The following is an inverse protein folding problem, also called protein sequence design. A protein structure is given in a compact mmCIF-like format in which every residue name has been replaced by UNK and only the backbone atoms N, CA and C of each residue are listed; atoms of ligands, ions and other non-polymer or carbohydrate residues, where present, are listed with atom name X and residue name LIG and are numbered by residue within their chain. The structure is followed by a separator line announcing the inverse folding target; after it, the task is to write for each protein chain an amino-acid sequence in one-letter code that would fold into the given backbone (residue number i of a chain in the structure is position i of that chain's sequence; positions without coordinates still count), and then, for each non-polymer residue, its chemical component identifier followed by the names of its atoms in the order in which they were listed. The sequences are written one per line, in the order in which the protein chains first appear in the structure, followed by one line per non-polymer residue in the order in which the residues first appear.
data_IF_138816032606
#
_entry.id   IF_138816032606
#
_cell.length_a   1.000
_cell.length_b   1.000
_cell.length_c   1.000
_cell.angle_alpha   90.00
_cell.angle_beta   90.00
_cell.angle_gamma   90.00
#
_symmetry.space_group_name_H-M   'P 1'
#
loop_
_entity.id
_entity.type
_entity.pdbx_description
1 polymer ?
#
# COMPACT_ATOMS: atom_id res chain seq x y z
N UNK A 1 -13.43 8.79 -36.67
CA UNK A 1 -13.17 9.55 -35.44
C UNK A 1 -12.56 8.21 -34.95
N UNK A 2 -11.09 8.40 -34.76
CA UNK A 2 -10.55 7.74 -34.04
C UNK A 2 -10.14 8.09 -32.59
N UNK A 3 -11.26 7.24 -31.97
CA UNK A 3 -11.37 7.21 -30.14
C UNK A 3 -10.13 8.18 -29.27
N UNK A 4 -10.72 8.74 -28.23
CA UNK A 4 -9.36 9.17 -27.80
C UNK A 4 -8.27 8.06 -26.60
N UNK A 5 -8.96 6.63 -27.08
CA UNK A 5 -8.54 5.32 -25.89
C UNK A 5 -7.67 5.02 -27.31
N UNK A 6 -7.15 5.43 -28.72
CA UNK A 6 -6.68 5.13 -29.13
C UNK A 6 -5.02 6.28 -29.46
N UNK A 7 -5.33 7.27 -28.91
CA UNK A 7 -4.30 8.62 -28.38
C UNK A 7 -3.43 7.64 -27.13
N UNK A 8 -4.30 7.81 -26.16
CA UNK A 8 -3.57 7.13 -24.67
C UNK A 8 -2.54 5.92 -24.99
N UNK A 9 -3.66 4.92 -25.81
CA UNK A 9 -2.62 3.81 -25.66
C UNK A 9 -0.98 3.57 -26.41
N UNK A 10 -1.04 4.46 -27.41
CA UNK A 10 -0.53 4.95 -28.35
C UNK A 10 0.99 5.64 -28.05
N UNK A 11 0.27 6.86 -26.97
CA UNK A 11 1.00 7.71 -25.87
C UNK A 11 2.41 6.62 -25.11
N UNK A 12 1.03 5.81 -24.18
CA UNK A 12 1.47 4.95 -23.55
C UNK A 12 2.42 3.63 -24.30
N UNK A 13 2.48 3.69 -25.45
CA UNK A 13 3.68 2.52 -25.74
C UNK A 13 4.26 3.12 -26.06
N UNK A 14 4.27 4.57 -26.65
CA UNK A 14 5.94 5.38 -27.14
C UNK A 14 6.62 5.65 -25.93
N UNK A 15 5.84 6.01 -24.87
CA UNK A 15 6.76 6.24 -23.74
C UNK A 15 7.15 4.52 -23.27
N UNK A 16 7.03 3.60 -22.94
CA UNK A 16 7.41 2.37 -22.80
C UNK A 16 9.02 2.19 -24.14
N UNK A 17 8.30 2.38 -25.40
CA UNK A 17 9.48 2.29 -26.36
C UNK A 17 10.77 2.90 -26.13
N UNK A 18 10.46 4.09 -25.67
CA UNK A 18 11.54 5.24 -25.41
C UNK A 18 12.57 5.36 -24.77
N UNK A 19 11.23 4.74 -23.09
CA UNK A 19 12.37 3.90 -22.20
C UNK A 19 13.04 2.55 -22.40
N UNK A 20 12.48 1.45 -23.44
CA UNK A 20 13.08 0.23 -23.38
C UNK A 20 14.21 0.90 -24.62
N UNK A 21 14.34 1.89 -25.17
CA UNK A 21 15.27 2.62 -26.18
C UNK A 21 16.77 2.89 -25.29
N UNK A 22 16.17 3.91 -25.13
CA UNK A 22 16.89 4.48 -23.71
C UNK A 22 17.79 3.47 -22.82
N UNK A 23 17.20 2.33 -22.10
CA UNK A 23 17.91 1.07 -21.51
C UNK A 23 19.04 0.69 -22.43
N UNK A 24 18.24 0.02 -23.32
CA UNK A 24 19.28 -0.91 -24.51
C UNK A 24 20.21 0.43 -25.01
N UNK A 25 20.37 1.64 -25.39
CA UNK A 25 21.40 2.62 -25.66
C UNK A 25 22.13 2.50 -24.34
N UNK A 26 22.08 2.89 -23.45
CA UNK A 26 22.77 2.84 -21.99
C UNK A 26 23.33 1.50 -21.27
N UNK A 27 22.96 0.26 -22.18
CA UNK A 27 23.53 -1.02 -21.82
C UNK A 27 24.47 -1.48 -23.07
N UNK A 28 24.43 -0.81 -24.59
CA UNK A 28 25.46 -1.09 -25.46
C UNK A 28 27.13 -0.01 -25.26
N UNK A 29 26.11 1.55 -25.08
CA UNK A 29 27.27 2.37 -24.15
C UNK A 29 28.19 1.90 -23.32
N UNK A 30 27.57 1.36 -22.31
CA UNK A 30 28.48 0.63 -21.03
C UNK A 30 29.61 -0.10 -21.64
N UNK A 31 28.98 -1.14 -22.55
CA UNK A 31 29.79 -2.35 -22.67
C UNK A 31 31.07 -1.96 -23.25
N UNK A 32 31.22 -0.39 -24.07
CA UNK A 32 32.00 -0.03 -25.20
C UNK A 32 32.84 1.09 -24.87
N UNK A 33 32.39 1.92 -23.58
CA UNK A 33 33.13 3.55 -23.56
C UNK A 33 33.37 3.44 -22.05
N UNK A 34 33.09 3.16 -21.39
CA UNK A 34 33.48 2.89 -20.05
C UNK A 34 32.87 4.72 -19.09
N UNK A 35 33.58 5.25 -18.40
CA UNK A 35 32.71 5.85 -17.34
C UNK A 35 31.88 7.53 -17.90
N UNK A 36 32.85 7.57 -19.26
CA UNK A 36 32.37 8.94 -20.00
C UNK A 36 30.61 8.06 -20.59
N UNK A 37 30.50 7.04 -20.96
CA UNK A 37 29.36 6.70 -21.35
C UNK A 37 28.31 6.56 -20.58
N UNK A 38 28.51 6.09 -18.97
CA UNK A 38 27.50 6.12 -18.11
C UNK A 38 27.26 7.19 -17.78
N UNK A 39 28.19 8.44 -18.22
CA UNK A 39 27.23 9.56 -17.70
C UNK A 39 26.39 10.29 -18.96
N UNK A 40 27.00 9.65 -20.04
CA UNK A 40 25.83 10.13 -21.52
C UNK A 40 24.49 9.43 -20.86
N UNK A 41 24.67 7.99 -20.80
CA UNK A 41 23.14 7.14 -20.33
C UNK A 41 22.86 7.84 -19.67
N UNK A 42 23.13 8.01 -18.64
CA UNK A 42 22.30 8.92 -17.09
C UNK A 42 21.82 10.28 -17.76
N UNK A 43 22.37 11.09 -18.61
CA UNK A 43 21.36 12.05 -19.05
C UNK A 43 20.42 11.86 -19.95
N UNK A 44 20.61 10.96 -20.89
CA UNK A 44 19.54 10.12 -21.75
C UNK A 44 18.45 9.87 -21.53
N UNK A 45 18.82 8.71 -20.22
CA UNK A 45 17.40 8.51 -19.40
C UNK A 45 16.97 9.47 -18.79
N UNK A 46 17.56 10.76 -18.06
CA UNK A 46 16.81 12.00 -16.78
C UNK A 46 16.49 12.89 -18.33
N UNK A 47 16.92 12.77 -19.62
CA UNK A 47 16.19 13.69 -20.59
C UNK A 47 15.06 12.86 -21.04
N UNK A 48 14.88 11.12 -20.94
CA UNK A 48 13.51 10.82 -21.12
C UNK A 48 12.57 10.88 -20.46
N UNK A 49 12.65 10.49 -19.23
CA UNK A 49 12.19 10.95 -17.80
C UNK A 49 11.66 12.16 -18.05
N UNK A 50 12.85 13.44 -18.39
CA UNK A 50 11.58 15.01 -18.21
C UNK A 50 10.60 15.04 -19.81
N UNK A 51 10.94 14.13 -21.00
CA UNK A 51 10.11 13.88 -21.37
C UNK A 51 8.79 13.50 -21.20
N UNK A 52 9.12 12.30 -20.55
CA UNK A 52 7.66 11.54 -19.90
C UNK A 52 6.86 12.05 -19.35
N UNK A 53 7.89 12.81 -18.75
CA UNK A 53 6.81 14.17 -17.18
C UNK A 53 6.17 15.18 -18.19
N UNK A 54 6.59 15.72 -19.24
CA UNK A 54 6.50 16.59 -19.27
C UNK A 54 5.22 16.24 -21.27
N UNK A 55 5.18 15.51 -21.56
CA UNK A 55 3.96 14.84 -21.97
C UNK A 55 3.01 14.35 -21.17
N UNK A 56 3.20 13.52 -20.16
CA UNK A 56 2.28 13.46 -19.11
C UNK A 56 1.54 14.78 -18.59
N UNK A 57 2.10 15.71 -18.27
CA UNK A 57 1.81 17.18 -17.96
C UNK A 57 0.81 17.71 -19.04
N UNK A 58 1.57 17.82 -20.28
CA UNK A 58 0.74 17.93 -21.23
C UNK A 58 -0.79 17.04 -21.84
N UNK A 59 -0.74 16.30 -21.55
CA UNK A 59 -1.96 15.16 -21.70
C UNK A 59 -2.86 15.56 -20.42
N UNK A 60 -2.12 16.18 -19.29
CA UNK A 60 -3.20 16.19 -18.24
C UNK A 60 -3.79 17.47 -18.28
N UNK A 61 -3.45 18.19 -19.19
CA UNK A 61 -3.86 19.78 -18.87
C UNK A 61 -5.68 20.29 -19.96
N UNK A 62 -5.82 18.73 -20.21
CA UNK A 62 -6.74 19.69 -21.33
C UNK A 62 -8.00 18.54 -20.66
N UNK A 63 -7.90 17.73 -19.71
CA UNK A 63 -9.36 16.95 -19.35
C UNK A 63 -9.65 17.52 -17.60
N UNK A 64 -8.88 18.42 -17.18
CA UNK A 64 -8.75 18.31 -15.26
C UNK A 64 -10.62 19.04 -15.01
N UNK A 65 -10.77 19.38 -16.00
CA UNK A 65 -12.10 20.42 -15.89
C UNK A 65 -13.37 19.30 -15.46
N UNK A 66 -12.91 18.02 -15.99
CA UNK A 66 -14.25 17.09 -16.24
C UNK A 66 -14.13 15.56 -15.35
N UNK A 67 -13.14 15.69 -14.42
CA UNK A 67 -12.53 14.52 -13.83
C UNK A 67 -13.11 14.22 -12.22
N UNK A 68 -14.16 13.46 -12.32
CA UNK A 68 -15.06 12.64 -10.91
C UNK A 68 -13.87 11.43 -10.62
N UNK A 69 -13.33 11.57 -9.71
CA UNK A 69 -12.53 10.19 -9.52
C UNK A 69 -12.93 9.82 -8.55
N UNK A 70 -13.31 8.65 -8.60
CA UNK A 70 -13.34 7.67 -7.09
C UNK A 70 -12.36 6.97 -6.81
N UNK A 71 -12.14 7.14 -4.94
CA UNK A 71 -10.99 5.92 -4.80
C UNK A 71 -11.68 4.85 -4.29
N UNK A 72 -10.88 3.56 -4.42
CA UNK A 72 -10.82 2.21 -4.11
C UNK A 72 -10.31 1.91 -3.61
N UNK A 73 -10.45 1.09 -2.62
CA UNK A 73 -9.23 0.26 -1.55
C UNK A 73 -9.91 -1.07 -1.24
N UNK A 74 -8.83 -2.12 -1.15
CA UNK A 74 -9.09 -3.04 0.14
C UNK A 74 -9.50 -3.06 1.48
N UNK A 75 -10.15 -3.77 1.97
CA UNK A 75 -10.40 -3.75 3.82
C UNK A 75 -9.15 -3.91 4.32
N UNK A 76 -7.97 -4.61 3.86
CA UNK A 76 -6.63 -4.80 4.32
C UNK A 76 -5.82 -3.98 4.27
N UNK A 77 -6.64 -2.25 3.62
CA UNK A 77 -5.41 -1.24 3.66
C UNK A 77 -5.56 -0.84 5.28
N UNK A 78 -6.89 -0.87 6.14
CA UNK A 78 -6.99 -0.45 7.18
C UNK A 78 -7.22 0.96 7.09
N UNK A 79 -7.61 1.72 6.08
CA UNK A 79 -8.10 3.02 6.03
C UNK A 79 -9.66 3.09 7.28
N UNK A 80 -9.06 4.76 7.80
CA UNK A 80 -9.95 5.19 8.57
C UNK A 80 -10.82 5.03 8.33
N UNK A 81 -12.27 5.10 9.66
CA UNK A 81 -13.75 4.97 8.93
C UNK A 81 -14.30 6.47 8.61
N UNK A 82 -13.32 7.18 9.85
CA UNK A 82 -13.23 8.79 8.97
C UNK A 82 -12.81 9.43 7.72
N UNK A 83 -11.79 8.77 7.38
CA UNK A 83 -11.24 8.93 5.82
C UNK A 83 -12.14 8.49 4.78
N UNK A 84 -12.80 7.24 5.68
CA UNK A 84 -14.01 6.47 4.31
C UNK A 84 -15.06 7.49 3.73
N UNK A 85 -15.78 7.65 4.89
CA UNK A 85 -16.44 8.65 5.73
C UNK A 85 -16.45 9.91 4.95
N UNK A 86 -15.41 10.88 5.34
CA UNK A 86 -15.35 11.86 4.54
C UNK A 86 -15.43 11.75 3.01
N UNK A 87 -14.09 11.14 2.16
CA UNK A 87 -14.49 11.14 0.99
C UNK A 87 -15.00 10.46 -0.09
N UNK A 88 -15.91 9.06 0.95
CA UNK A 88 -16.62 8.56 -0.11
C UNK A 88 -16.02 7.16 -0.58
N UNK A 89 -14.88 6.49 0.08
CA UNK A 89 -14.30 5.70 -0.45
C UNK A 89 -14.86 4.65 -0.84
N UNK A 90 -14.50 3.61 -1.94
CA UNK A 90 -15.01 2.60 -2.00
C UNK A 90 -14.34 1.34 -1.09
N UNK A 91 -14.83 0.30 -0.69
CA UNK A 91 -14.50 -0.72 -0.32
C UNK A 91 -14.38 -1.70 -0.87
N UNK A 92 -13.98 -2.89 -1.21
CA UNK A 92 -13.54 -4.06 -1.34
C UNK A 92 -13.42 -5.07 -0.89
N UNK A 93 -14.02 -5.88 0.40
CA UNK A 93 -13.61 -6.66 0.95
C UNK A 93 -13.32 -7.72 0.75
N UNK A 94 -12.11 -7.96 1.70
CA UNK A 94 -11.56 -9.50 1.45
C UNK A 94 -12.22 -10.72 2.63
N UNK A 95 -12.56 -11.49 2.12
CA UNK A 95 -12.92 -13.13 2.52
C UNK A 95 -12.50 -13.70 4.35
N UNK A 96 -13.06 -14.03 4.88
CA UNK A 96 -12.55 -14.27 6.36
C UNK A 96 -13.65 -15.94 5.75
N UNK A 97 -12.84 -17.00 5.86
CA UNK A 97 -13.49 -18.19 5.75
C UNK A 97 -13.26 -19.00 6.92
N UNK A 98 -14.24 -19.52 7.34
CA UNK A 98 -14.37 -20.54 8.53
C UNK A 98 -14.92 -21.63 8.18
N UNK A 99 -14.79 -22.96 8.62
CA UNK A 99 -15.80 -23.99 8.56
C UNK A 99 -17.78 -24.17 8.47
N UNK A 100 -18.11 -22.80 9.50
CA UNK A 100 -19.27 -23.15 9.07
C UNK A 100 -19.64 -21.45 8.33
N UNK A 101 -18.93 -20.78 7.53
CA UNK A 101 -19.53 -19.63 6.80
C UNK A 101 -18.18 -19.02 6.08
N UNK A 102 -17.99 -18.08 5.39
CA UNK A 102 -17.83 -16.81 4.53
C UNK A 102 -18.08 -15.95 5.02
N UNK A 103 -17.43 -14.78 5.56
CA UNK A 103 -17.51 -13.54 5.97
C UNK A 103 -16.81 -12.83 5.56
N UNK A 104 -17.72 -11.54 5.31
CA UNK A 104 -16.52 -10.56 4.78
C UNK A 104 -16.45 -8.95 5.54
N UNK A 105 -14.88 -9.40 5.42
CA UNK A 105 -13.82 -8.17 6.51
C UNK A 105 -14.79 -6.66 6.66
N UNK A 106 -14.78 -6.84 7.94
CA UNK A 106 -15.21 -5.63 8.51
C UNK A 106 -16.61 -4.97 8.13
N UNK A 107 -17.35 -6.34 7.61
CA UNK A 107 -18.89 -6.09 7.39
C UNK A 107 -19.73 -7.24 7.57
N UNK A 108 -19.35 -8.26 7.67
CA UNK A 108 -20.34 -9.27 8.52
C UNK A 108 -19.11 -10.30 9.19
N UNK A 109 -17.80 -9.56 9.45
CA UNK A 109 -16.83 -9.80 11.00
C UNK A 109 -16.00 -9.15 11.33
N UNK A 110 -16.19 -8.41 12.63
CA UNK A 110 -15.06 -7.54 12.90
C UNK A 110 -13.66 -8.23 13.81
N UNK A 111 -12.84 -7.63 14.47
CA UNK A 111 -11.48 -8.21 14.57
C UNK A 111 -11.96 -9.31 16.12
N UNK A 112 -12.35 -8.53 16.82
CA UNK A 112 -12.94 -9.35 18.72
C UNK A 112 -13.71 -10.30 18.15
N UNK A 113 -14.84 -10.58 17.20
CA UNK A 113 -14.82 -12.64 16.46
C UNK A 113 -13.84 -13.22 15.98
N UNK A 114 -12.99 -13.08 15.53
CA UNK A 114 -11.45 -13.54 15.35
C UNK A 114 -10.71 -13.98 16.12
N UNK A 115 -10.73 -12.93 17.26
CA UNK A 115 -9.61 -13.13 18.37
C UNK A 115 -10.41 -14.06 18.80
N UNK A 116 -12.12 -14.28 19.33
CA UNK A 116 -12.58 -14.91 20.23
C UNK A 116 -13.17 -16.41 19.53
N UNK A 117 -12.72 -16.76 18.06
CA UNK A 117 -12.88 -17.84 17.29
C UNK A 117 -11.54 -18.50 17.25
N UNK A 118 -10.49 -17.80 17.48
CA UNK A 118 -8.98 -18.78 17.49
C UNK A 118 -8.81 -19.84 18.52
N UNK A 119 -9.76 -19.82 19.74
CA UNK A 119 -9.91 -21.03 20.49
C UNK A 119 -10.66 -22.12 20.52
N UNK A 120 -10.86 -22.77 18.72
CA UNK A 120 -11.30 -23.27 18.22
C UNK A 120 -10.89 -23.28 16.93
N UNK A 121 -11.01 -22.30 15.74
CA UNK A 121 -10.47 -22.50 14.82
C UNK A 121 -9.40 -21.31 14.37
N UNK A 122 -8.58 -21.37 13.41
CA UNK A 122 -7.71 -20.47 12.83
C UNK A 122 -8.48 -20.46 11.50
N UNK A 123 -9.00 -19.68 11.15
CA UNK A 123 -9.81 -19.59 9.44
C UNK A 123 -8.98 -18.98 8.49
N UNK A 124 -9.43 -19.11 6.65
CA UNK A 124 -8.34 -18.79 6.30
C UNK A 124 -8.63 -16.97 5.60
N UNK A 125 -7.85 -16.93 4.55
CA UNK A 125 -8.66 -15.63 4.19
C UNK A 125 -8.50 -15.74 2.50
N UNK A 126 -9.12 -15.15 1.86
CA UNK A 126 -8.97 -15.21 0.27
C UNK A 126 -9.14 -13.63 -0.32
N UNK A 127 -9.23 -13.37 -1.74
CA UNK A 127 -9.55 -11.90 -2.35
C UNK A 127 -10.71 -11.70 -2.09
N UNK A 128 -11.14 -10.58 -2.14
CA UNK A 128 -12.66 -9.58 -2.50
C UNK A 128 -12.95 -10.98 -3.82
N UNK A 129 -14.41 -11.31 -4.05
CA UNK A 129 -15.16 -11.64 -5.16
C UNK A 129 -14.93 -11.25 -6.57
N UNK A 130 -14.49 -11.71 -7.40
CA UNK A 130 -14.28 -10.81 -8.83
C UNK A 130 -15.99 -10.29 -8.91
N UNK A 131 -16.73 -10.61 -8.89
CA UNK A 131 -18.37 -10.21 -8.81
C UNK A 131 -18.57 -8.93 -8.11
N UNK A 132 -18.13 -8.98 -6.54
CA UNK A 132 -18.30 -8.07 -6.16
C UNK A 132 -16.75 -6.85 -6.20
N UNK A 133 -15.96 -6.87 -6.82
CA UNK A 133 -15.28 -5.78 -7.75
C UNK A 133 -15.89 -5.63 -8.43
N UNK A 134 -16.54 -6.66 -9.74
CA UNK A 134 -17.40 -5.55 -11.05
C UNK A 134 -17.72 -5.02 -10.24
N UNK A 135 -19.02 -5.25 -9.51
CA UNK A 135 -20.17 -4.42 -9.09
C UNK A 135 -20.18 -3.46 -8.61
N UNK A 136 -18.78 -3.21 -7.31
CA UNK A 136 -18.78 -2.16 -7.35
C UNK A 136 -17.42 -0.48 -8.29
N UNK A 137 -16.96 -1.45 -9.60
CA UNK A 137 -16.94 -0.67 -10.41
C UNK A 137 -17.98 -0.19 -11.05
N UNK A 138 -19.57 -0.99 -11.27
CA UNK A 138 -20.41 -0.55 -12.04
C UNK A 138 -20.94 0.15 -11.27
N UNK A 139 -20.90 -0.07 -9.76
CA UNK A 139 -21.86 1.15 -8.82
C UNK A 139 -21.03 3.01 -8.89
N UNK A 140 -19.40 2.65 -9.00
CA UNK A 140 -18.48 3.65 -9.13
C UNK A 140 -19.01 4.47 -10.77
N UNK A 141 -19.50 3.54 -11.65
CA UNK A 141 -19.49 4.40 -13.04
C UNK A 141 -20.92 5.29 -13.23
N UNK A 142 -22.09 3.92 -12.42
CA UNK A 142 -23.25 4.95 -11.79
C UNK A 142 -23.62 5.69 -11.34
N UNK A 143 -22.68 5.89 -10.48
CA UNK A 143 -22.79 7.16 -9.58
C UNK A 143 -22.38 8.52 -10.16
N UNK A 144 -21.59 8.23 -11.69
CA UNK A 144 -21.40 9.56 -12.78
C UNK A 144 -20.20 9.56 -12.17
N UNK A 145 -18.81 8.43 -11.57
CA UNK A 145 -17.36 8.76 -11.60
C UNK A 145 -16.77 8.61 -13.10
N UNK A 146 -15.81 9.29 -13.51
CA UNK A 146 -15.06 9.24 -14.53
C UNK A 146 -13.74 8.24 -14.84
N UNK A 147 -13.30 8.86 -13.54
CA UNK A 147 -11.68 8.16 -12.82
C UNK A 147 -12.20 7.09 -11.53
N UNK A 148 -10.89 6.17 -11.78
CA UNK A 148 -10.82 5.28 -10.32
C UNK A 148 -9.34 5.06 -10.20
N UNK A 149 -9.32 5.22 -8.98
CA UNK A 149 -7.58 4.98 -8.54
C UNK A 149 -8.09 4.08 -7.05
N UNK A 150 -7.85 2.91 -7.72
CA UNK A 150 -7.64 1.88 -6.73
C UNK A 150 -6.39 1.47 -6.11
N UNK A 151 -6.03 1.51 -4.82
CA UNK A 151 -4.86 1.26 -3.34
C UNK A 151 -5.36 0.32 -2.67
N UNK A 152 -4.17 -0.87 -3.55
CA UNK A 152 -4.20 -2.34 -2.94
C UNK A 152 -3.53 -2.29 -1.93
N UNK A 153 -3.90 -3.23 -0.87
CA UNK A 153 -2.11 -4.22 -0.73
C UNK A 153 -1.08 -5.02 -1.17
N UNK A 154 0.02 -5.05 -0.66
CA UNK A 154 1.01 -5.94 -1.53
C UNK A 154 0.60 -6.93 -2.24
N UNK A 155 1.14 -6.84 -3.81
CA UNK A 155 1.06 -7.76 -4.55
C UNK A 155 1.75 -9.38 -4.11
N UNK A 156 2.91 -9.15 -2.86
CA UNK A 156 3.82 -10.31 -2.87
C UNK A 156 3.02 -10.86 -1.69
N UNK A 157 1.81 -10.31 -1.15
CA UNK A 157 0.77 -10.95 -0.18
C UNK A 157 -0.22 -11.21 -0.03
N UNK A 158 -1.17 -10.55 -1.47
CA UNK A 158 -1.93 -11.07 -1.83
C UNK A 158 -2.47 -11.02 -3.39
N UNK A 159 -3.38 -11.79 -3.67
CA UNK A 159 -3.74 -11.75 -5.20
C UNK A 159 -4.84 -10.68 -5.87
N UNK A 160 -4.70 -9.93 -4.49
CA UNK A 160 -5.85 -8.71 -4.95
C UNK A 160 -5.58 -7.46 -5.88
N UNK A 161 -4.53 -6.90 -5.57
CA UNK A 161 -4.02 -6.28 -6.98
C UNK A 161 -4.31 -6.66 -8.16
N UNK A 162 -3.70 -7.86 -8.84
CA UNK A 162 -3.64 -8.83 -9.57
C UNK A 162 -5.15 -8.74 -10.05
N UNK A 163 -6.18 -9.04 -9.39
CA UNK A 163 -7.63 -9.18 -9.55
C UNK A 163 -7.96 -7.82 -9.70
N UNK A 164 -8.06 -6.91 -8.91
CA UNK A 164 -8.33 -5.57 -9.01
C UNK A 164 -8.24 -4.98 -10.30
N UNK A 165 -6.58 -5.32 -10.99
CA UNK A 165 -6.00 -4.45 -12.11
C UNK A 165 -6.75 -4.97 -13.46
N UNK A 166 -7.08 -6.70 -13.47
CA UNK A 166 -7.89 -7.64 -14.76
C UNK A 166 -8.67 -6.88 -14.67
N UNK A 167 -9.30 -6.74 -13.67
CA UNK A 167 -10.95 -5.97 -13.71
C UNK A 167 -11.05 -4.81 -14.60
N UNK A 168 -10.24 -3.48 -13.72
CA UNK A 168 -9.88 -2.41 -13.82
C UNK A 168 -9.76 -2.41 -15.83
N UNK A 169 -8.42 -2.99 -16.03
CA UNK A 169 -7.91 -3.00 -17.34
C UNK A 169 -9.51 -3.51 -18.97
N UNK A 170 -10.15 -4.03 -18.16
CA UNK A 170 -11.55 -4.41 -18.42
C UNK A 170 -12.73 -3.21 -18.58
N UNK A 171 -12.51 -2.15 -18.33
CA UNK A 171 -13.35 -1.13 -18.20
C UNK A 171 -13.14 -0.06 -19.22
N UNK A 172 -13.86 -0.36 -20.58
CA UNK A 172 -14.07 0.95 -20.98
C UNK A 172 -14.27 2.20 -20.97
N UNK A 173 -15.35 2.27 -19.70
CA UNK A 173 -16.44 3.47 -19.15
C UNK A 173 -15.25 4.27 -18.71
N UNK A 174 -14.89 3.74 -17.72
CA UNK A 174 -13.56 4.49 -16.91
C UNK A 174 -12.06 3.94 -17.40
N UNK A 175 -11.77 5.64 -16.72
CA UNK A 175 -9.87 5.95 -16.52
C UNK A 175 -10.02 4.90 -15.34
N UNK A 176 -8.89 4.26 -14.96
CA UNK A 176 -8.66 3.44 -14.05
C UNK A 176 -7.19 3.57 -14.22
N UNK A 177 -6.56 3.52 -12.49
CA UNK A 177 -5.21 2.95 -11.85
C UNK A 177 -5.57 2.38 -11.07
N UNK A 178 -4.16 1.08 -10.82
CA UNK A 178 -4.58 0.33 -9.68
C UNK A 178 -2.56 0.68 -8.98
N UNK A 179 -2.77 1.11 -7.56
CA UNK A 179 -1.41 1.13 -7.21
C UNK A 179 -1.41 -0.13 -6.35
N UNK A 180 -0.07 -0.50 -6.52
CA UNK A 180 0.40 -2.07 -5.87
C UNK A 180 1.12 -0.88 -4.66
N UNK A 181 0.30 -0.69 -3.34
CA UNK A 181 1.55 -0.27 -2.10
C UNK A 181 3.00 -1.09 -1.82
N UNK A 182 2.80 -2.38 -2.39
CA UNK A 182 3.75 -3.09 -1.71
C UNK A 182 4.12 -3.14 -0.34
N UNK A 183 3.16 -2.84 0.19
CA UNK A 183 2.33 -2.80 1.85
C UNK A 183 1.45 -3.32 2.23
N UNK A 184 1.05 -3.34 3.73
CA UNK A 184 -0.16 -3.93 4.01
C UNK A 184 -0.50 -3.01 5.09
N UNK A 185 -1.71 -3.19 5.89
CA UNK A 185 -2.66 -2.36 6.94
C UNK A 185 -2.92 -1.06 6.80
N UNK A 186 -2.27 -0.38 7.61
CA UNK A 186 -2.21 1.11 7.58
C UNK A 186 -1.44 1.78 6.92
N UNK A 187 0.00 0.96 6.75
CA UNK A 187 1.04 1.29 5.90
C UNK A 187 0.73 1.80 4.46
N UNK A 188 -0.11 0.58 3.93
CA UNK A 188 -0.74 0.47 2.88
C UNK A 188 -1.74 1.30 2.56
N UNK A 189 -2.65 1.72 3.80
CA UNK A 189 -3.83 3.06 3.99
C UNK A 189 -2.94 4.52 4.02
N UNK A 190 -2.04 4.57 4.75
CA UNK A 190 -1.64 5.67 4.65
C UNK A 190 -1.37 6.44 3.06
N UNK A 191 -1.03 5.75 2.19
CA UNK A 191 -1.36 5.90 0.81
C UNK A 191 -2.69 5.78 0.05
N UNK A 192 -3.31 5.18 0.41
CA UNK A 192 -4.81 5.26 0.08
C UNK A 192 -5.41 7.18 0.61
N UNK A 193 -5.13 7.34 2.03
CA UNK A 193 -5.30 8.88 2.76
C UNK A 193 -4.28 9.99 2.24
N UNK A 194 -3.68 9.80 1.80
CA UNK A 194 -2.55 11.12 0.48
C UNK A 194 -3.61 10.91 -0.79
N UNK A 195 -3.82 9.70 -1.69
CA UNK A 195 -4.79 9.78 -2.68
C UNK A 195 -6.12 10.43 -2.18
N UNK A 196 -7.06 9.97 -1.02
CA UNK A 196 -8.25 11.22 -0.55
C UNK A 196 -8.07 12.43 -0.43
N UNK A 197 -7.11 12.64 0.19
CA UNK A 197 -6.70 14.15 0.23
C UNK A 197 -6.03 14.65 -1.46
N UNK A 198 -5.66 14.06 -2.13
CA UNK A 198 -4.93 15.12 -3.23
C UNK A 198 -6.11 14.83 -4.23
N UNK A 199 -7.51 13.51 -4.45
CA UNK A 199 -8.19 13.72 -5.42
C UNK A 199 -9.25 14.71 -4.76
N UNK A 200 -9.57 15.43 -3.18
CA UNK A 200 -10.36 15.99 -2.47
C UNK A 200 -10.13 17.39 -2.36
N UNK A 201 -8.63 17.55 -3.01
CA UNK A 201 -7.82 18.96 -3.07
C UNK A 201 -8.21 19.02 -5.29
N UNK A 202 -8.74 18.41 -5.56
CA UNK A 202 -8.84 18.70 -6.96
C UNK A 202 -7.83 18.42 -8.12
N UNK A 203 -6.50 17.77 -7.23
CA UNK A 203 -5.44 17.52 -8.08
C UNK A 203 -6.12 16.77 -9.28
N UNK A 204 -5.54 16.69 -10.43
CA UNK A 204 -5.35 16.18 -11.72
C UNK A 204 -5.40 14.57 -11.59
N UNK A 205 -5.92 13.29 -12.21
CA UNK A 205 -5.96 12.41 -12.36
C UNK A 205 -4.16 11.92 -12.43
N UNK A 206 -3.64 12.15 -13.03
CA UNK A 206 -2.31 11.95 -13.53
C UNK A 206 -1.11 11.87 -12.25
N UNK A 207 -1.49 13.29 -11.83
CA UNK A 207 -0.69 13.80 -10.65
C UNK A 207 -1.25 12.98 -9.67
N UNK A 208 -2.10 12.56 -9.35
CA UNK A 208 -2.61 12.02 -8.08
C UNK A 208 -1.75 10.79 -7.79
N UNK A 209 -1.73 9.94 -9.35
CA UNK A 209 -1.21 8.69 -9.53
C UNK A 209 0.20 8.72 -9.40
N UNK A 210 1.26 9.87 -9.74
CA UNK A 210 2.59 9.65 -9.69
C UNK A 210 2.79 10.55 -8.08
N UNK A 211 1.87 10.90 -7.84
CA UNK A 211 2.33 11.37 -5.87
C UNK A 211 1.95 10.23 -5.37
N UNK A 212 1.04 9.33 -5.67
CA UNK A 212 0.38 8.24 -4.93
C UNK A 212 1.31 6.83 -5.23
N UNK A 213 2.09 6.74 -5.94
CA UNK A 213 3.37 6.08 -6.07
C UNK A 213 4.03 6.31 -5.83
N UNK A 214 5.05 7.49 -6.17
CA UNK A 214 6.54 7.64 -5.32
C UNK A 214 6.28 7.95 -4.00
N UNK A 215 5.11 8.06 -3.04
CA UNK A 215 5.00 7.85 -1.71
C UNK A 215 4.89 7.25 -1.36
N UNK A 216 4.33 5.60 -2.54
CA UNK A 216 4.23 4.19 -1.78
C UNK A 216 5.43 3.71 -1.64
N UNK A 217 6.65 3.86 -2.48
CA UNK A 217 7.98 3.91 -2.60
C UNK A 217 9.07 4.08 -1.94
N UNK A 218 8.34 5.38 -0.94
CA UNK A 218 9.33 6.34 0.34
C UNK A 218 8.71 5.03 1.37
N UNK A 219 7.59 4.73 1.35
CA UNK A 219 6.28 4.40 2.99
C UNK A 219 7.34 3.54 3.29
N UNK A 220 7.53 3.18 4.70
CA UNK A 220 7.34 2.05 5.36
C UNK A 220 6.61 1.62 6.20
N UNK A 221 6.14 0.25 6.37
CA UNK A 221 5.26 -0.59 7.76
C UNK A 221 6.72 -1.48 8.34
N UNK A 222 6.28 -1.24 9.87
CA UNK A 222 7.23 -1.94 10.64
C UNK A 222 6.20 -2.28 11.53
N UNK A 223 6.20 -3.82 11.81
CA UNK A 223 5.17 -4.12 13.29
C UNK A 223 6.17 -4.85 13.47
N UNK A 224 5.53 -5.94 15.07
CA UNK A 224 6.11 -7.22 15.33
C UNK A 224 4.48 -7.78 16.53
N UNK A 225 4.74 -8.81 16.82
CA UNK A 225 3.64 -9.92 16.77
C UNK A 225 4.05 -10.69 18.29
N UNK A 226 2.99 -11.11 18.54
CA UNK A 226 3.09 -12.35 20.07
C UNK A 226 3.69 -13.46 19.34
N UNK A 227 3.55 -13.69 18.18
CA UNK A 227 4.00 -15.39 17.60
C UNK A 227 4.33 -15.05 16.38
N UNK A 228 4.86 -16.16 15.35
CA UNK A 228 4.87 -15.96 14.23
C UNK A 228 4.24 -17.00 13.83
N UNK A 229 3.21 -17.82 14.43
CA UNK A 229 2.44 -19.09 14.26
C UNK A 229 1.25 -18.80 13.24
N UNK A 230 1.02 -17.73 13.74
CA UNK A 230 -0.73 -17.19 12.90
C UNK A 230 0.65 -16.88 11.04
N UNK A 231 1.22 -15.79 11.40
CA UNK A 231 1.75 -15.55 9.75
C UNK A 231 2.13 -16.94 9.34
N UNK A 232 2.80 -17.83 9.91
CA UNK A 232 3.50 -19.39 9.24
C UNK A 232 2.04 -20.12 8.80
N UNK A 233 1.38 -20.61 9.28
CA UNK A 233 -0.12 -21.04 9.42
C UNK A 233 -0.92 -20.53 8.18
N UNK A 234 -0.74 -19.24 8.09
CA UNK A 234 -1.13 -18.25 6.82
C UNK A 234 -0.54 -18.28 5.67
N UNK A 235 0.31 -19.11 5.60
CA UNK A 235 1.61 -18.90 4.86
C UNK A 235 2.31 -17.52 4.12
N UNK A 236 2.00 -16.74 4.90
CA UNK A 236 2.64 -15.30 4.83
C UNK A 236 4.60 -15.39 4.56
N UNK A 237 4.83 -16.39 5.84
CA UNK A 237 6.17 -16.68 6.29
C UNK A 237 6.67 -17.89 5.92
N UNK A 238 8.01 -18.47 5.19
CA UNK A 238 8.45 -19.64 5.39
C UNK A 238 8.21 -20.52 6.74
N UNK A 239 8.68 -21.73 6.93
CA UNK A 239 9.51 -22.16 7.79
C UNK A 239 10.77 -21.38 7.97
N UNK A 240 11.53 -21.56 7.38
CA UNK A 240 12.78 -20.80 8.13
C UNK A 240 12.48 -19.41 8.65
N UNK A 241 12.42 -18.46 8.61
CA UNK A 241 11.21 -17.13 8.92
C UNK A 241 10.85 -17.98 10.44
N UNK A 242 9.86 -18.81 10.64
CA UNK A 242 9.15 -19.47 11.81
C UNK A 242 10.19 -19.89 12.56
N UNK A 243 11.02 -21.02 12.10
CA UNK A 243 12.30 -21.26 13.11
C UNK A 243 12.89 -20.43 13.86
N UNK A 244 13.02 -18.96 13.43
CA UNK A 244 13.88 -17.79 14.06
C UNK A 244 13.31 -17.45 15.55
N UNK A 245 11.55 -17.50 15.05
CA UNK A 245 11.22 -16.85 15.98
C UNK A 245 10.64 -18.39 17.49
N UNK A 246 11.01 -19.12 17.18
CA UNK A 246 10.83 -20.20 18.27
C UNK A 246 11.65 -20.11 19.18
N UNK A 247 12.72 -19.80 19.02
CA UNK A 247 14.24 -20.07 19.76
C UNK A 247 14.18 -18.47 20.57
N UNK A 248 13.87 -18.98 22.26
CA UNK A 248 14.66 -18.23 23.09
C UNK A 248 13.99 -17.03 22.71
N UNK A 249 12.46 -16.76 23.06
CA UNK A 249 11.96 -15.17 23.51
C UNK A 249 12.44 -14.42 21.98
N UNK A 250 12.76 -14.89 20.98
CA UNK A 250 13.15 -13.70 20.05
C UNK A 250 11.78 -13.65 19.29
N UNK A 251 11.43 -11.96 19.24
CA UNK A 251 10.27 -11.41 18.83
C UNK A 251 11.13 -10.60 17.72
N UNK A 252 11.13 -11.04 16.40
CA UNK A 252 11.50 -10.02 15.43
C UNK A 252 10.24 -9.00 15.22
N UNK A 253 11.21 -7.83 14.48
CA UNK A 253 10.15 -7.04 13.83
C UNK A 253 10.58 -7.47 12.61
N UNK A 254 9.35 -7.29 11.49
CA UNK A 254 8.73 -7.22 10.16
C UNK A 254 8.62 -6.22 9.40
N UNK A 255 9.23 -6.38 8.04
CA UNK A 255 8.58 -5.50 7.04
C UNK A 255 8.20 -5.81 5.98
N UNK A 256 7.44 -5.11 5.10
CA UNK A 256 7.50 -5.65 3.46
C UNK A 256 8.71 -5.44 2.84
N UNK A 257 9.74 -6.48 1.66
CA UNK A 257 10.84 -5.91 1.32
C UNK A 257 10.01 -5.32 0.08
N UNK A 258 11.18 -5.12 -1.40
CA UNK A 258 10.79 -4.44 -2.44
C UNK A 258 10.00 -5.08 -3.22
N UNK A 259 9.99 -6.58 -3.29
CA UNK A 259 8.69 -7.11 -3.58
C UNK A 259 7.67 -6.77 -3.04
N UNK A 260 6.81 -6.59 -2.03
CA UNK A 260 5.88 -6.78 -0.99
C UNK A 260 6.00 -7.77 -0.41
N UNK A 261 7.22 -8.42 0.13
CA UNK A 261 7.14 -9.71 1.06
C UNK A 261 7.32 -9.56 2.28
N UNK A 262 7.19 -10.67 3.28
CA UNK A 262 7.46 -10.22 4.74
C UNK A 262 9.08 -10.25 4.75
N UNK A 263 9.68 -9.50 5.32
CA UNK A 263 11.22 -9.97 5.89
C UNK A 263 10.83 -9.47 7.48
N UNK A 264 12.13 -10.43 7.88
CA UNK A 264 12.08 -9.72 9.19
C UNK A 264 13.71 -8.93 8.92
N UNK A 265 13.50 -7.49 9.59
CA UNK A 265 14.54 -6.90 9.50
C UNK A 265 14.98 -6.21 10.82
N UNK A 266 14.52 -6.56 11.97
CA UNK A 266 14.91 -6.91 13.00
C UNK A 266 15.20 -8.16 14.11
N UNK A 267 16.07 -8.28 15.17
CA UNK A 267 15.77 -9.32 16.33
C UNK A 267 15.76 -8.99 17.70
N UNK A 268 14.75 -8.95 18.26
CA UNK A 268 15.04 -8.75 19.50
C UNK A 268 14.39 -9.90 20.61
N UNK A 269 14.72 -9.37 21.92
CA UNK A 269 14.46 -10.04 23.09
C UNK A 269 12.93 -9.74 24.14
N UNK A 270 11.84 -10.55 23.82
CA UNK A 270 10.77 -10.06 24.14
C UNK A 270 10.14 -9.13 23.85
N UNK A 271 9.13 -8.75 24.19
CA UNK A 271 7.59 -8.28 24.12
C UNK A 271 8.46 -6.61 23.62
N UNK A 272 8.88 -6.21 24.83
CA UNK A 272 9.12 -4.98 25.03
C UNK A 272 10.26 -4.58 24.22
N UNK A 273 11.34 -4.96 24.13
CA UNK A 273 12.33 -5.12 23.19
C UNK A 273 12.04 -5.36 22.02
N UNK A 274 11.23 -5.95 21.23
CA UNK A 274 10.20 -6.05 19.84
C UNK A 274 9.80 -4.55 19.75
N UNK A 275 8.77 -4.17 20.37
CA UNK A 275 8.38 -2.92 20.60
C UNK A 275 9.15 -1.80 20.38
N UNK A 276 9.88 -1.52 21.00
CA UNK A 276 10.96 -0.52 21.33
C UNK A 276 11.72 -0.59 19.94
N UNK A 277 12.08 -1.41 19.39
CA UNK A 277 13.02 -1.94 18.07
C UNK A 277 11.67 -1.44 16.83
N UNK A 278 11.08 -1.68 16.67
CA UNK A 278 9.49 -1.71 15.65
C UNK A 278 9.45 0.33 15.85
N UNK A 279 9.15 0.47 16.92
CA UNK A 279 9.05 2.21 16.63
C UNK A 279 10.81 2.87 16.22
N UNK A 280 11.52 2.09 16.67
CA UNK A 280 12.82 2.82 16.63
C UNK A 280 13.33 2.75 15.40
N UNK A 281 12.65 2.10 14.17
CA UNK A 281 13.12 1.60 12.62
C UNK A 281 12.40 2.86 12.42
N UNK A 282 10.82 2.78 12.44
CA UNK A 282 9.84 4.21 12.42
C UNK A 282 10.62 5.61 11.86
N UNK A 283 11.04 5.90 13.61
CA UNK A 283 11.68 6.87 14.02
C UNK A 283 13.05 7.33 12.82
N UNK A 284 13.37 5.93 12.23
CA UNK A 284 14.80 6.54 11.49
C UNK A 284 14.42 6.87 10.42
N UNK A 285 13.24 6.47 9.67
CA UNK A 285 12.93 6.09 8.36
C UNK A 285 12.02 7.61 8.53
N UNK A 286 11.53 8.83 9.28
CA UNK A 286 10.92 9.73 9.68
C UNK A 286 12.25 10.84 9.64
N UNK A 287 12.77 10.58 10.48
CA UNK A 287 14.10 11.72 11.06
C UNK A 287 15.18 11.73 9.46
N UNK A 288 15.42 10.45 8.92
CA UNK A 288 15.96 10.86 7.70
C UNK A 288 15.15 11.11 6.74
N UNK A 289 13.78 11.54 6.46
CA UNK A 289 12.87 12.06 5.63
C UNK A 289 12.95 13.26 5.65
N UNK A 290 12.30 13.95 6.92
CA UNK A 290 12.80 15.68 7.82
C UNK A 290 14.43 16.20 7.46
N UNK A 291 15.11 15.50 7.97
CA UNK A 291 16.80 15.75 7.11
C UNK A 291 16.94 16.31 6.21
N UNK A 292 16.16 15.64 4.98
CA UNK A 292 15.95 15.69 3.34
C UNK A 292 14.57 16.68 2.97
N UNK A 293 14.33 17.42 3.86
CA UNK A 293 12.88 18.43 3.85
C UNK A 293 11.69 18.19 3.54
N UNK A 294 11.59 16.63 3.73
CA UNK A 294 10.13 15.91 3.21
C UNK A 294 9.09 15.86 4.32
N UNK A 295 7.86 16.06 4.14
CA UNK A 295 6.89 15.77 5.25
C UNK A 295 6.82 14.28 5.54
N UNK A 296 6.00 13.96 6.69
CA UNK A 296 6.01 13.00 7.80
C UNK A 296 4.34 12.66 7.80
N UNK A 297 3.96 11.24 8.22
CA UNK A 297 3.00 11.09 8.53
C UNK A 297 2.99 9.70 8.98
N UNK A 298 2.99 9.68 10.19
CA UNK A 298 2.94 7.76 11.17
C UNK A 298 1.30 7.90 11.12
N UNK A 299 1.34 6.36 11.13
CA UNK A 299 0.19 5.41 11.85
C UNK A 299 0.67 4.53 12.98
N UNK A 300 -0.28 4.15 13.66
CA UNK A 300 -0.01 3.20 14.55
C UNK A 300 -1.02 2.10 14.75
N UNK A 301 -0.88 1.17 14.47
CA UNK A 301 -2.10 -0.14 14.36
C UNK A 301 -2.06 -1.18 15.05
N UNK A 302 -3.16 -1.82 15.63
CA UNK A 302 -2.92 -2.52 16.73
C UNK A 302 -3.77 -4.14 16.31
N UNK A 303 -3.85 -5.25 17.19
CA UNK A 303 -4.33 -5.97 17.11
C UNK A 303 -4.28 -6.50 18.44
N UNK A 304 -5.48 -6.41 18.79
CA UNK A 304 -5.60 -6.76 20.58
C UNK A 304 -4.55 -6.15 21.48
N UNK A 305 -4.17 -5.18 21.26
CA UNK A 305 -2.85 -4.56 21.97
C UNK A 305 -3.25 -3.53 21.75
N UNK A 306 -4.15 -2.46 22.42
CA UNK A 306 -4.92 -0.94 22.16
C UNK A 306 -3.50 -0.15 22.99
N UNK A 307 -3.96 -0.71 24.28
CA UNK A 307 -3.03 -0.17 25.46
C UNK A 307 -1.60 0.45 24.75
N UNK A 308 -0.55 -0.77 24.60
CA UNK A 308 0.31 -0.71 24.20
C UNK A 308 0.91 0.31 22.81
N UNK A 309 -0.53 0.46 21.82
CA UNK A 309 -0.27 0.83 20.88
C UNK A 309 -0.55 2.27 21.03
N UNK A 310 -1.14 2.98 21.96
CA UNK A 310 -1.83 4.24 22.11
C UNK A 310 -0.69 4.89 23.20
N UNK A 311 0.36 4.43 23.67
CA UNK A 311 1.31 4.90 24.07
C UNK A 311 2.28 5.02 23.22
N UNK A 312 2.37 4.66 22.36
CA UNK A 312 3.58 4.44 21.17
C UNK A 312 3.33 5.62 20.28
N UNK A 313 1.70 5.86 20.28
CA UNK A 313 1.26 6.99 18.76
C UNK A 313 1.30 8.36 19.62
N UNK A 314 1.05 8.25 21.16
CA UNK A 314 1.35 9.27 21.91
C UNK A 314 3.03 9.98 21.97
N UNK A 315 3.70 8.97 22.48
CA UNK A 315 5.07 9.13 22.42
C UNK A 315 5.37 10.17 20.72
N UNK A 316 5.44 9.10 19.88
CA UNK A 316 5.64 9.96 18.75
C UNK A 316 4.45 11.13 18.38
N UNK A 317 3.74 11.44 18.61
CA UNK A 317 3.36 13.11 18.47
C UNK A 317 4.20 14.33 19.65
N UNK A 318 4.18 13.11 20.82
CA UNK A 318 5.32 14.31 21.22
C UNK A 318 6.82 14.38 20.43
N UNK A 319 7.04 13.44 20.08
CA UNK A 319 8.56 13.70 19.51
C UNK A 319 8.64 14.11 18.33
N UNK A 320 7.39 13.87 17.31
CA UNK A 320 7.37 14.24 15.87
C UNK A 320 6.55 15.47 15.83
N UNK A 321 6.47 16.92 16.48
CA UNK A 321 5.21 17.20 16.42
C UNK A 321 5.09 18.11 14.72
N UNK A 322 6.17 18.14 14.11
CA UNK A 322 6.30 18.43 12.98
C UNK A 322 5.86 17.32 11.67
N UNK A 323 5.19 16.20 12.32
CA UNK A 323 4.89 15.62 11.34
C UNK A 323 3.37 16.00 11.01
N UNK A 324 2.65 15.46 9.60
CA UNK A 324 1.41 15.91 9.64
C UNK A 324 0.55 15.54 10.61
N UNK A 325 0.33 13.90 10.58
CA UNK A 325 -0.44 13.52 12.27
C UNK A 325 0.23 12.14 12.04
N UNK A 326 -0.57 11.75 13.57
CA UNK A 326 -0.27 10.11 13.80
C UNK A 326 -2.47 9.41 13.84
N UNK A 327 -2.22 8.70 12.88
CA UNK A 327 -3.58 7.86 12.44
C UNK A 327 -3.13 7.31 13.72
N UNK A 328 -4.22 6.30 14.53
CA UNK A 328 -4.65 5.54 14.87
C UNK A 328 -5.99 4.33 14.86
N UNK A 329 -5.10 3.08 14.76
CA UNK A 329 -6.23 2.13 14.15
C UNK A 329 -6.24 0.76 14.74
N UNK A 330 -7.25 0.45 14.78
CA UNK A 330 -7.21 -1.12 14.82
C UNK A 330 -7.35 -2.17 13.62
N UNK A 331 -5.97 -3.13 13.28
CA UNK A 331 -6.37 -3.99 12.42
C UNK A 331 -7.59 -4.32 11.76
N UNK A 332 -7.71 -5.12 10.43
CA UNK A 332 -8.76 -5.71 10.18
C UNK A 332 -8.58 -7.06 10.10
N UNK A 333 -10.27 -8.09 10.47
CA UNK A 333 -10.29 -9.03 10.29
C UNK A 333 -9.39 -10.35 9.52
N UNK A 334 -9.47 -9.80 8.46
CA UNK A 334 -8.33 -10.62 7.76
C UNK A 334 -6.76 -10.11 8.04
N UNK A 335 -6.41 -9.07 8.41
CA UNK A 335 -4.87 -9.13 8.91
C UNK A 335 -5.24 -9.71 10.31
N UNK A 336 -5.97 -9.58 10.69
CA UNK A 336 -6.07 -10.60 12.50
C UNK A 336 -5.78 -12.30 12.17
N UNK A 337 -6.13 -12.21 11.18
CA UNK A 337 -6.04 -14.18 10.69
C UNK A 337 -4.55 -14.29 10.26
N UNK A 338 -4.18 -13.57 9.92
CA UNK A 338 -2.03 -13.66 9.67
C UNK A 338 -1.54 -13.40 10.91
N UNK A 339 -1.94 -12.73 12.07
CA UNK A 339 -1.17 -12.15 12.83
C UNK A 339 -1.30 -12.41 13.90
N UNK A 340 -2.59 -12.89 13.87
CA UNK A 340 -3.10 -13.19 15.85
C UNK A 340 -3.30 -12.00 16.45
N UNK A 341 -3.98 -11.89 17.67
CA UNK A 341 -3.63 -11.07 18.91
C UNK A 341 -2.28 -10.70 19.48
N UNK A 342 -2.15 -9.17 19.63
CA UNK A 342 -0.94 -8.76 20.15
C UNK A 342 -0.19 -7.70 18.95
N UNK A 343 -0.63 -7.90 17.84
CA UNK A 343 0.40 -6.95 16.66
C UNK A 343 0.34 -6.03 17.10
N UNK A 344 1.67 -4.62 17.08
CA UNK A 344 1.43 -3.42 16.99
C UNK A 344 2.38 -3.14 15.57
N UNK A 345 1.83 -2.34 15.27
CA UNK A 345 2.38 -1.91 13.71
C UNK A 345 2.68 -0.36 13.81
N UNK A 346 3.64 0.16 12.83
CA UNK A 346 3.71 1.65 12.74
C UNK A 346 4.44 1.84 11.30
N UNK A 347 3.75 2.70 10.75
CA UNK A 347 3.64 3.15 9.28
C UNK A 347 4.39 4.10 9.29
N UNK A 348 5.04 4.72 8.54
CA UNK A 348 5.66 6.30 8.20
C UNK A 348 5.21 6.13 6.73
N UNK A 349 4.40 7.10 6.41
CA UNK A 349 4.85 8.01 4.81
C UNK A 349 5.61 9.08 4.88
N UNK A 350 6.46 8.96 3.83
CA UNK A 350 7.31 10.56 3.00
C UNK A 350 6.59 10.86 2.13
N UNK A 351 6.42 12.10 2.43
CA UNK A 351 5.52 12.83 1.60
C UNK A 351 6.44 13.62 0.78
#
# INVERSE_FOLDING_TARGET
MIGNNGINGAIKQGIEKVRDFGDAVAADAAAVFGEAAEAAATAVATAAETVAATVAAAAGEGDAENQRIAVLVDSATDVPPEVVEKYGVFIAPLHVNYSDGDFLDRVTIQPEEVYRRFETEIPKTSTPAPADIMSLFDRIAAEGYTHVIAVTISSGLSGTYDLVRSIASGRADLQCAVIDTKSIGIAAGLTAVLVCELVGSGMPFSQVIARAEGTAERSEGFFCVNTLEYLYKGGRIGAATYAIGSKLDIRPTIKCNEEGKYVVCAKSHGRKGSLKKTVSLAKKVAAAALEEGRSVRFAVAHGDAEAEARVIADDLKAEFPQAIDVIFCQISPALVVHTGPGLVGVGVSVL
#
